data_IF_679072211171
#
_entry.id   IF_679072211171
#
_cell.length_a   1.000
_cell.length_b   1.000
_cell.length_c   1.000
_cell.angle_alpha   90.00
_cell.angle_beta   90.00
_cell.angle_gamma   90.00
#
_symmetry.space_group_name_H-M   'P 1'
#
loop_
_entity.id
_entity.type
_entity.pdbx_description
1 polymer ?
#
# COMPACT_ATOMS: atom_id res chain seq x y z
N UNK A 1 11.20 -22.56 1.89
CA UNK A 1 12.39 -21.76 1.55
C UNK A 1 12.77 -20.35 2.36
N UNK A 2 14.15 -20.34 3.07
CA UNK A 2 14.47 -19.11 3.95
C UNK A 2 14.79 -18.83 3.43
N UNK A 3 14.12 -17.17 3.70
CA UNK A 3 13.51 -15.59 3.00
C UNK A 3 14.96 -14.98 3.49
N UNK A 4 16.25 -14.99 3.19
CA UNK A 4 17.37 -14.40 3.44
C UNK A 4 16.79 -12.81 2.61
N UNK A 5 17.54 -12.00 3.54
CA UNK A 5 17.14 -10.32 3.29
C UNK A 5 15.68 -9.51 3.50
N UNK A 6 14.79 -10.28 4.67
CA UNK A 6 13.82 -9.51 4.55
C UNK A 6 14.53 -8.17 5.75
N UNK A 7 15.23 -8.63 6.71
CA UNK A 7 15.78 -7.73 7.90
C UNK A 7 16.04 -6.56 7.17
N UNK A 8 17.64 -6.82 5.82
CA UNK A 8 17.90 -5.25 5.28
C UNK A 8 16.57 -4.62 4.32
N UNK A 9 15.81 -5.72 3.51
CA UNK A 9 14.90 -4.72 2.73
C UNK A 9 14.23 -4.02 4.03
N UNK A 10 13.76 -4.56 5.05
CA UNK A 10 13.19 -3.41 6.22
C UNK A 10 13.94 -2.10 6.24
N UNK A 11 15.37 -2.19 7.27
CA UNK A 11 16.06 -1.65 7.41
C UNK A 11 16.12 -0.15 6.49
N UNK A 12 16.63 -0.61 4.90
CA UNK A 12 16.18 -0.19 4.35
C UNK A 12 15.49 1.05 3.62
N UNK A 13 13.82 0.53 3.49
CA UNK A 13 12.70 1.17 3.92
C UNK A 13 12.89 2.13 4.76
N UNK A 14 13.23 1.86 6.42
CA UNK A 14 13.20 2.47 7.38
C UNK A 14 14.00 3.71 7.31
N UNK A 15 15.38 3.49 6.49
CA UNK A 15 16.48 4.48 6.64
C UNK A 15 16.21 5.98 5.14
N UNK A 16 15.17 5.17 4.69
CA UNK A 16 14.89 6.68 3.29
C UNK A 16 14.75 7.64 3.85
N UNK A 17 15.40 8.40 3.46
CA UNK A 17 14.70 10.30 3.61
C UNK A 17 13.72 10.50 3.04
N UNK A 18 13.00 11.32 4.52
CA UNK A 18 11.10 12.06 4.17
C UNK A 18 11.78 13.08 2.67
N UNK A 19 9.98 13.01 2.04
CA UNK A 19 10.20 13.80 1.08
C UNK A 19 10.32 15.08 0.92
N UNK A 20 11.16 15.93 0.64
CA UNK A 20 11.25 17.30 0.84
C UNK A 20 10.01 17.96 -0.18
N UNK A 21 9.50 19.01 0.32
CA UNK A 21 8.35 19.85 0.03
C UNK A 21 8.72 19.95 -1.78
N UNK A 22 7.38 19.88 -2.51
CA UNK A 22 7.51 20.43 -3.70
C UNK A 22 8.33 21.08 -3.88
N UNK A 23 8.92 21.76 -5.20
CA UNK A 23 9.14 22.84 -6.00
C UNK A 23 8.32 23.20 -6.84
N UNK A 24 7.35 24.34 -5.85
CA UNK A 24 6.24 24.85 -7.00
C UNK A 24 6.53 25.74 -7.79
N UNK A 25 7.42 26.09 -7.72
CA UNK A 25 8.23 27.20 -8.35
C UNK A 25 9.25 27.32 -9.35
N UNK A 26 9.57 25.19 -9.87
CA UNK A 26 9.84 24.90 -10.41
C UNK A 26 8.77 23.94 -11.69
N UNK A 27 8.13 25.07 -12.27
CA UNK A 27 7.05 23.76 -13.83
C UNK A 27 8.52 23.14 -14.14
N UNK A 28 8.60 21.76 -13.63
CA UNK A 28 9.37 20.86 -14.42
C UNK A 28 8.31 20.60 -16.05
N UNK A 29 8.29 21.51 -16.81
CA UNK A 29 7.96 21.15 -17.83
C UNK A 29 8.15 19.40 -18.39
N UNK A 30 6.97 18.32 -18.35
CA UNK A 30 7.25 17.19 -19.34
C UNK A 30 7.33 17.69 -20.24
N UNK A 31 8.47 18.15 -20.97
CA UNK A 31 8.88 18.92 -22.57
C UNK A 31 9.19 17.38 -23.07
N UNK A 32 8.40 16.50 -23.90
CA UNK A 32 9.25 15.50 -24.64
C UNK A 32 7.70 14.14 -24.93
N UNK A 33 6.28 14.59 -24.03
CA UNK A 33 5.38 13.78 -24.01
C UNK A 33 4.42 14.02 -24.80
N UNK A 34 4.04 13.76 -26.17
CA UNK A 34 2.75 13.73 -26.73
C UNK A 34 1.30 13.94 -25.80
N UNK A 35 0.40 14.82 -26.02
CA UNK A 35 -0.82 14.95 -25.27
C UNK A 35 -1.62 13.64 -25.09
N UNK A 36 -1.89 12.65 -26.31
CA UNK A 36 -2.38 11.52 -26.04
C UNK A 36 -1.56 10.15 -24.99
N UNK A 37 0.17 10.46 -25.33
CA UNK A 37 0.49 9.54 -24.66
C UNK A 37 0.33 9.96 -23.11
N UNK A 38 0.34 11.95 -22.39
CA UNK A 38 -0.03 11.89 -21.26
C UNK A 38 -1.47 11.42 -21.21
N UNK A 39 -2.44 11.60 -21.57
CA UNK A 39 -3.98 10.95 -21.42
C UNK A 39 -3.79 9.50 -21.25
N UNK A 40 -3.64 9.09 -22.04
CA UNK A 40 -2.97 7.19 -21.97
C UNK A 40 -2.11 6.71 -20.47
N UNK A 41 -1.57 7.56 -20.18
CA UNK A 41 -0.53 7.23 -18.97
C UNK A 41 -2.00 7.50 -17.39
N UNK A 42 -2.64 8.67 -17.85
CA UNK A 42 -3.27 9.39 -16.80
C UNK A 42 -4.61 8.01 -16.72
N UNK A 43 -4.78 7.83 -17.84
CA UNK A 43 -6.06 6.65 -17.79
C UNK A 43 -5.37 5.61 -17.07
N UNK A 44 -4.27 4.72 -17.28
CA UNK A 44 -3.84 4.20 -16.72
C UNK A 44 -3.58 3.92 -15.30
N UNK A 45 -3.14 5.15 -14.87
CA UNK A 45 -2.77 5.40 -12.88
C UNK A 45 -4.42 5.15 -12.66
N UNK A 46 -5.66 5.70 -12.94
CA UNK A 46 -6.48 6.29 -12.44
C UNK A 46 -7.44 5.42 -12.28
N UNK A 47 -7.33 4.09 -13.64
CA UNK A 47 -8.01 3.05 -13.83
C UNK A 47 -7.15 1.90 -12.27
N UNK A 48 -5.85 1.69 -12.21
CA UNK A 48 -5.45 1.50 -11.45
C UNK A 48 -5.65 1.88 -10.10
N UNK A 49 -5.61 3.09 -9.45
CA UNK A 49 -6.15 3.76 -8.01
C UNK A 49 -7.40 3.53 -7.90
N UNK A 50 -8.12 3.65 -9.13
CA UNK A 50 -9.68 3.20 -8.60
C UNK A 50 -9.97 1.54 -8.09
N UNK A 51 -9.33 1.17 -9.00
CA UNK A 51 -9.87 -0.60 -8.99
C UNK A 51 -8.92 -0.66 -6.79
N UNK A 52 -7.94 -0.58 -6.56
CA UNK A 52 -7.09 -1.02 -5.55
C UNK A 52 -8.57 0.52 -4.34
N UNK A 53 -8.61 1.30 -4.34
CA UNK A 53 -9.64 2.36 -3.65
C UNK A 53 -10.88 1.66 -3.47
N UNK A 54 -11.58 0.96 -4.80
CA UNK A 54 -12.46 0.27 -4.02
C UNK A 54 -12.60 -0.92 -3.23
N UNK A 55 -11.04 -1.95 -3.56
CA UNK A 55 -10.96 -2.31 -2.14
C UNK A 55 -10.51 -1.67 -0.96
N UNK A 56 -9.79 -0.77 -0.48
CA UNK A 56 -9.91 -0.23 0.25
C UNK A 56 -11.45 0.45 1.02
N UNK A 57 -12.21 0.66 0.22
CA UNK A 57 -13.61 1.27 0.49
C UNK A 57 -14.16 0.09 0.85
N UNK A 58 -14.53 -0.91 0.13
CA UNK A 58 -14.66 -2.16 0.90
C UNK A 58 -14.36 -2.86 1.82
N UNK A 59 -13.36 -2.77 2.42
CA UNK A 59 -12.36 -2.75 3.74
C UNK A 59 -12.85 -1.75 4.60
N UNK A 60 -13.32 -0.94 4.24
CA UNK A 60 -13.29 0.22 5.72
C UNK A 60 -15.32 -0.21 5.65
N UNK A 61 -15.80 -0.55 4.62
CA UNK A 61 -17.51 -0.62 4.77
C UNK A 61 -17.60 -2.04 5.86
N UNK A 62 -16.64 -3.03 5.72
CA UNK A 62 -16.79 -4.55 6.20
C UNK A 62 -15.98 -3.81 7.46
N UNK A 63 -15.66 -3.21 7.86
CA UNK A 63 -14.96 -3.26 9.23
C UNK A 63 -15.95 -2.42 10.26
N UNK A 64 -16.72 -1.39 9.45
CA UNK A 64 -18.28 -0.40 9.95
C UNK A 64 -19.20 -0.93 10.29
N UNK A 65 -19.51 -2.38 9.61
CA UNK A 65 -20.77 -3.35 9.37
C UNK A 65 -20.96 -4.04 10.77
N UNK A 66 -22.36 -3.96 11.35
CA UNK A 66 -22.34 -4.99 12.46
C UNK A 66 -23.25 -6.06 11.80
N UNK A 67 -22.70 -7.34 12.08
CA UNK A 67 -22.67 -8.76 11.44
C UNK A 67 -23.14 -9.66 12.19
N UNK A 68 -24.86 -9.98 12.10
CA UNK A 68 -25.62 -11.18 12.69
C UNK A 68 -24.87 -12.59 13.33
N UNK A 69 -23.82 -12.61 12.24
CA UNK A 69 -22.87 -14.28 12.81
C UNK A 69 -21.62 -13.89 11.88
N UNK A 70 -20.76 -15.02 12.82
CA UNK A 70 -19.50 -14.69 12.22
C UNK A 70 -18.81 -15.18 10.74
N UNK A 71 -19.63 -16.12 10.24
CA UNK A 71 -19.86 -16.53 8.99
C UNK A 71 -19.96 -15.60 7.66
N UNK A 72 -21.02 -14.25 7.97
CA UNK A 72 -21.13 -13.47 7.39
C UNK A 72 -20.17 -12.11 7.29
N UNK A 73 -19.58 -11.90 8.16
CA UNK A 73 -18.56 -11.00 8.70
C UNK A 73 -17.21 -11.97 7.89
N UNK A 74 -16.78 -13.46 8.09
CA UNK A 74 -15.91 -14.05 6.95
C UNK A 74 -16.04 -13.99 5.71
N UNK A 75 -17.30 -14.13 5.19
CA UNK A 75 -17.91 -13.82 3.90
C UNK A 75 -17.47 -12.80 3.74
N UNK A 76 -17.56 -11.57 3.86
CA UNK A 76 -17.02 -9.97 3.74
C UNK A 76 -15.52 -9.83 4.13
N UNK A 77 -14.92 -10.74 4.67
CA UNK A 77 -13.46 -10.15 4.38
C UNK A 77 -13.02 -11.37 3.38
N UNK A 78 -13.48 -12.18 2.88
CA UNK A 78 -13.32 -12.83 2.21
C UNK A 78 -13.38 -12.49 0.46
N UNK A 79 -14.37 -11.77 0.38
CA UNK A 79 -15.14 -10.41 -0.65
C UNK A 79 -13.68 -9.53 -0.54
N UNK A 80 -13.55 -8.91 0.49
CA UNK A 80 -12.28 -8.00 0.49
C UNK A 80 -11.44 -8.42 0.07
N UNK A 81 -10.61 -9.80 0.65
CA UNK A 81 -9.41 -10.59 0.13
C UNK A 81 -9.00 -10.34 -1.50
N UNK A 82 -10.43 -10.88 -1.93
CA UNK A 82 -10.74 -11.50 -3.61
C UNK A 82 -10.65 -10.03 -4.21
N UNK A 83 -10.84 -8.79 -3.52
CA UNK A 83 -10.64 -7.48 -4.17
C UNK A 83 -9.61 -7.28 -3.98
N UNK A 84 -8.53 -7.35 -3.20
CA UNK A 84 -7.17 -6.82 -3.00
C UNK A 84 -6.44 -7.73 -3.86
N UNK A 85 -6.68 -9.27 -3.92
CA UNK A 85 -5.21 -9.83 -4.03
C UNK A 85 -6.24 -10.61 -5.57
N UNK A 86 -7.25 -10.66 -6.33
CA UNK A 86 -7.39 -11.37 -7.53
C UNK A 86 -8.50 -9.95 -8.20
N UNK A 87 -7.99 -9.82 -9.71
CA UNK A 87 -8.52 -8.75 -10.89
C UNK A 87 -8.78 -9.25 -11.63
N UNK A 88 -10.16 -10.89 -11.36
CA UNK A 88 -9.98 -11.99 -12.67
C UNK A 88 -10.47 -11.42 -13.98
N UNK A 89 -9.53 -11.60 -14.97
CA UNK A 89 -10.39 -11.47 -16.29
C UNK A 89 -9.50 -10.78 -16.83
N UNK A 90 -8.23 -9.22 -16.29
CA UNK A 90 -7.72 -8.67 -16.65
C UNK A 90 -6.47 -8.67 -17.04
N UNK A 91 -5.93 -8.21 -18.49
CA UNK A 91 -4.78 -8.47 -19.01
C UNK A 91 -3.29 -8.15 -17.71
N UNK A 92 -2.20 -8.88 -17.79
CA UNK A 92 -1.28 -8.64 -17.17
C UNK A 92 -0.65 -7.36 -16.56
N UNK A 93 -0.74 -6.72 -18.23
CA UNK A 93 -0.03 -5.02 -18.40
C UNK A 93 -0.98 -4.23 -16.88
N UNK A 94 -2.27 -4.91 -16.74
CA UNK A 94 -3.09 -3.70 -15.93
C UNK A 94 -2.50 -4.34 -14.29
N UNK A 95 -2.73 -5.77 -14.38
CA UNK A 95 -1.99 -6.53 -12.79
C UNK A 95 -0.83 -5.09 -12.69
N UNK A 96 0.02 -5.67 -13.17
CA UNK A 96 1.03 -4.45 -13.20
C UNK A 96 0.79 -3.05 -12.96
N UNK A 97 -0.03 -2.47 -13.43
CA UNK A 97 0.04 -1.30 -12.88
C UNK A 97 -0.38 -1.11 -12.03
N UNK A 98 -1.48 -2.10 -11.50
CA UNK A 98 -2.14 -1.68 -10.41
C UNK A 98 -1.12 -1.94 -9.16
N UNK A 99 0.20 -3.16 -9.57
CA UNK A 99 1.11 -2.78 -8.33
C UNK A 99 1.71 -1.88 -8.45
N UNK A 100 2.39 -1.16 -9.48
CA UNK A 100 3.27 0.21 -9.44
C UNK A 100 2.62 0.92 -8.69
N UNK A 101 1.39 1.78 -9.09
CA UNK A 101 0.41 2.42 -8.41
C UNK A 101 0.19 2.22 -6.97
N UNK A 102 -0.03 0.90 -6.50
CA UNK A 102 -0.47 0.77 -5.04
C UNK A 102 1.24 1.06 -4.75
N UNK A 103 1.83 0.48 -5.01
CA UNK A 103 2.98 0.43 -3.94
C UNK A 103 3.66 2.30 -4.44
N UNK A 104 3.53 2.65 -5.53
CA UNK A 104 3.53 4.44 -5.31
C UNK A 104 2.89 5.28 -4.46
N UNK A 105 1.78 4.90 -4.18
CA UNK A 105 0.35 5.75 -3.97
C UNK A 105 0.57 5.47 -2.46
N UNK A 106 0.33 4.28 -1.81
CA UNK A 106 0.11 3.60 -0.61
C UNK A 106 1.70 3.26 -0.21
N UNK A 107 2.37 2.58 -0.77
CA UNK A 107 3.98 1.91 -0.23
C UNK A 107 4.44 3.16 -0.51
N UNK A 108 5.00 3.83 -1.00
CA UNK A 108 5.86 5.19 -1.21
C UNK A 108 5.89 6.41 -0.48
N UNK A 109 4.33 6.71 -1.56
CA UNK A 109 3.82 8.16 -0.84
C UNK A 109 3.27 8.03 0.53
N UNK A 110 2.69 6.74 1.30
CA UNK A 110 1.87 6.73 2.17
C UNK A 110 3.20 6.82 3.56
N UNK A 111 4.13 5.65 2.76
CA UNK A 111 4.77 5.46 4.05
C UNK A 111 5.81 6.76 4.37
N UNK A 112 6.08 7.57 3.37
CA UNK A 112 7.20 8.91 3.68
C UNK A 112 6.04 9.68 4.37
N UNK A 113 4.58 9.69 4.90
CA UNK A 113 3.75 10.44 5.77
C UNK A 113 4.29 10.22 7.54
N UNK A 114 5.33 9.22 8.31
CA UNK A 114 5.56 8.12 9.08
C UNK A 114 6.81 8.10 9.20
N UNK A 115 7.53 8.79 9.59
CA UNK A 115 8.71 8.58 10.04
C UNK A 115 9.01 8.03 11.09
N UNK A 116 9.94 7.02 11.18
CA UNK A 116 10.39 5.68 12.54
C UNK A 116 10.26 6.07 13.55
N UNK A 117 10.90 7.32 13.89
CA UNK A 117 10.88 7.88 15.61
C UNK A 117 9.60 8.67 15.96
N UNK A 118 8.38 8.85 14.88
CA UNK A 118 7.27 9.31 14.89
C UNK A 118 6.09 8.50 15.65
N UNK A 119 6.07 6.87 15.75
CA UNK A 119 5.67 6.11 15.70
C UNK A 119 4.74 6.39 17.54
N UNK A 120 5.60 6.10 18.37
CA UNK A 120 4.76 6.56 19.81
C UNK A 120 4.46 7.97 19.82
N UNK A 121 4.59 9.07 19.08
CA UNK A 121 3.88 10.13 18.87
C UNK A 121 2.63 10.24 18.09
N UNK A 122 2.01 8.89 17.47
CA UNK A 122 1.16 8.58 16.98
C UNK A 122 0.14 8.23 17.90
N UNK A 123 0.37 6.89 18.83
CA UNK A 123 0.07 6.76 19.23
C UNK A 123 -0.33 6.74 20.83
N UNK A 124 0.04 8.43 21.05
CA UNK A 124 -0.07 8.32 22.43
C UNK A 124 -1.44 8.97 22.24
N UNK A 125 -2.34 8.28 23.79
CA UNK A 125 -3.23 8.52 24.40
C UNK A 125 -3.93 7.14 23.89
N UNK A 126 -3.32 6.05 23.09
CA UNK A 126 -4.23 5.34 22.75
C UNK A 126 -4.17 4.25 23.85
N UNK A 127 -5.66 3.24 24.16
CA UNK A 127 -5.74 2.34 25.18
C UNK A 127 -4.38 1.11 25.35
N UNK A 128 -4.31 0.92 26.41
CA UNK A 128 -3.39 -0.40 26.90
C UNK A 128 -3.27 -1.38 26.02
N UNK A 129 -4.29 -1.77 25.59
CA UNK A 129 -4.81 -2.91 24.65
C UNK A 129 -3.81 -2.54 23.37
N UNK A 130 -4.08 -1.77 22.83
CA UNK A 130 -3.71 -1.46 22.10
C UNK A 130 -2.00 -0.75 21.77
N UNK A 131 -1.68 -0.61 23.04
CA UNK A 131 -0.06 -0.07 23.01
C UNK A 131 0.68 -1.56 23.41
N UNK A 132 0.05 -2.27 23.94
CA UNK A 132 0.99 -3.34 24.04
C UNK A 132 1.23 -4.43 22.19
N UNK A 133 0.05 -3.96 21.71
CA UNK A 133 0.24 -4.31 20.20
C UNK A 133 1.12 -4.39 19.54
N UNK A 134 1.25 -2.59 19.47
CA UNK A 134 2.21 -1.98 18.76
C UNK A 134 3.87 -1.72 19.90
N UNK A 135 3.75 -2.37 20.67
CA UNK A 135 4.85 -1.59 21.56
C UNK A 135 5.41 -3.15 22.30
N UNK A 136 5.15 -4.35 21.79
CA UNK A 136 6.14 -5.20 22.17
C UNK A 136 7.36 -5.65 22.66
N UNK A 137 7.72 -5.99 23.44
CA UNK A 137 9.26 -5.51 23.80
C UNK A 137 10.23 -6.04 23.00
N UNK A 138 9.55 -7.34 22.70
CA UNK A 138 10.66 -8.13 21.76
C UNK A 138 10.86 -8.15 20.13
N UNK A 139 10.09 -6.79 19.88
CA UNK A 139 10.51 -6.51 18.64
C UNK A 139 11.05 -5.32 18.62
N UNK A 140 12.02 -5.22 17.21
CA UNK A 140 12.63 -3.99 17.08
C UNK A 140 12.17 -3.11 16.11
N UNK A 141 12.76 -1.65 16.48
CA UNK A 141 11.76 -0.32 16.04
C UNK A 141 11.59 -0.38 14.65
N UNK A 142 11.66 -0.65 13.61
CA UNK A 142 11.71 -1.32 12.07
C UNK A 142 10.84 -1.85 12.45
N UNK A 143 10.46 -3.20 13.08
CA UNK A 143 9.88 -4.19 13.07
C UNK A 143 8.08 -3.39 13.40
N UNK A 144 7.98 -2.53 14.69
CA UNK A 144 7.08 -2.45 15.27
C UNK A 144 6.69 -1.12 14.05
N UNK A 145 7.25 -0.17 13.72
CA UNK A 145 7.21 0.76 12.73
C UNK A 145 6.37 0.22 11.43
N UNK A 146 7.03 -0.96 10.63
CA UNK A 146 6.42 -1.47 9.15
C UNK A 146 4.89 -2.29 9.88
N UNK A 147 4.43 -2.90 10.73
CA UNK A 147 3.64 -3.16 11.77
C UNK A 147 2.60 -1.81 11.82
N UNK A 148 3.08 -0.76 12.15
CA UNK A 148 2.17 0.41 12.38
C UNK A 148 1.93 0.91 11.22
N UNK A 149 2.71 1.22 10.27
CA UNK A 149 2.14 1.81 8.83
C UNK A 149 1.59 0.89 7.97
N UNK A 150 1.85 -0.61 8.11
CA UNK A 150 0.91 -1.70 7.24
C UNK A 150 -0.07 -1.35 7.78
N UNK A 151 -0.76 -1.48 9.19
CA UNK A 151 -1.68 -1.15 9.67
C UNK A 151 -2.62 0.22 9.23
N UNK A 152 -2.30 0.99 9.28
CA UNK A 152 -2.50 2.49 9.36
C UNK A 152 -2.95 2.99 7.31
N UNK A 153 -2.14 1.98 6.77
CA UNK A 153 -2.39 2.25 5.12
C UNK A 153 -3.36 1.80 4.57
N UNK A 154 -3.76 0.46 5.37
CA UNK A 154 -5.38 0.11 5.27
C UNK A 154 -6.24 1.08 5.76
N UNK A 155 -6.20 2.03 6.09
CA UNK A 155 -7.49 3.08 6.25
C UNK A 155 -7.81 4.14 5.73
N UNK A 156 -6.23 4.53 4.62
CA UNK A 156 -5.77 5.87 4.17
C UNK A 156 -6.50 5.23 2.85
N UNK A 157 -7.07 6.78 2.62
CA UNK A 157 -6.95 6.87 1.03
C UNK A 157 -6.66 8.12 0.54
N UNK A 158 -6.40 7.66 -1.14
CA UNK A 158 -5.63 9.03 -1.19
C UNK A 158 -5.37 10.47 -0.89
N UNK A 159 -6.63 11.24 -1.07
CA UNK A 159 -6.89 11.92 -0.17
C UNK A 159 -6.49 12.27 1.34
N UNK A 160 -6.45 11.30 1.97
CA UNK A 160 -5.45 11.66 3.48
C UNK A 160 -4.19 11.45 3.23
N UNK A 161 -3.80 10.80 2.41
CA UNK A 161 -1.91 10.19 1.85
C UNK A 161 -1.65 12.41 1.47
N UNK A 162 -2.59 12.38 0.85
CA UNK A 162 -2.22 13.89 -0.04
C UNK A 162 -2.00 14.91 1.28
N UNK A 163 -2.67 14.69 2.26
CA UNK A 163 -3.56 15.89 3.24
C UNK A 163 -2.02 15.69 4.26
N UNK A 164 -1.86 14.48 4.51
CA UNK A 164 -0.48 14.04 5.30
C UNK A 164 0.87 14.44 4.75
N UNK A 165 0.74 14.41 3.59
CA UNK A 165 1.84 15.12 2.85
C UNK A 165 1.97 16.09 3.02
N UNK A 166 1.12 17.10 2.55
CA UNK A 166 0.99 18.41 3.06
C UNK A 166 1.10 19.12 5.00
N UNK A 167 0.96 18.38 5.36
CA UNK A 167 1.04 18.36 6.87
C UNK A 167 2.46 18.34 7.23
N UNK A 168 3.16 17.23 6.79
CA UNK A 168 4.52 17.09 6.81
C UNK A 168 5.66 18.14 6.34
N UNK A 169 5.09 18.75 5.00
CA UNK A 169 5.61 19.78 4.16
C UNK A 169 5.52 21.27 4.96
N UNK A 170 5.00 21.02 6.41
CA UNK A 170 4.70 22.52 6.56
C UNK A 170 3.21 23.71 5.62
N UNK A 171 2.87 23.12 4.83
CA UNK A 171 2.08 23.73 4.23
C UNK A 171 0.58 24.26 4.94
N UNK A 172 0.32 24.22 5.95
CA UNK A 172 -1.06 24.15 7.17
C UNK A 172 -0.75 25.87 7.96
N UNK A 173 0.69 26.22 7.96
CA UNK A 173 1.09 26.88 8.51
C UNK A 173 1.43 26.51 10.31
N UNK A 174 1.64 27.01 11.16
CA UNK A 174 2.76 26.39 12.55
C UNK A 174 1.36 25.66 13.19
N UNK A 175 0.32 25.05 12.81
CA UNK A 175 -0.65 24.25 13.94
C UNK A 175 -0.04 23.04 12.87
N UNK A 176 0.77 22.58 13.60
CA UNK A 176 1.31 20.92 13.90
C UNK A 176 -0.11 20.02 13.82
N UNK A 177 0.22 18.68 12.99
CA UNK A 177 -0.86 17.79 12.64
C UNK A 177 -1.05 17.00 14.05
N UNK A 178 -2.19 17.16 15.02
CA UNK A 178 -2.59 16.32 16.02
C UNK A 178 -2.81 14.69 15.76
N UNK A 179 -1.60 14.05 15.58
CA UNK A 179 -1.22 12.74 15.41
C UNK A 179 -2.28 11.92 16.01
N UNK A 180 -2.43 12.04 17.01
CA UNK A 180 -3.29 10.99 17.97
C UNK A 180 -5.03 11.32 17.83
N UNK A 181 -4.93 12.65 17.59
CA UNK A 181 -6.63 12.85 17.00
C UNK A 181 -7.04 12.61 15.73
N UNK A 182 -6.06 12.96 14.44
CA UNK A 182 -5.92 12.28 13.69
C UNK A 182 -5.77 10.62 13.16
N UNK A 183 -5.42 9.61 14.05
CA UNK A 183 -5.60 8.70 14.12
C UNK A 183 -6.98 7.98 14.78
N UNK A 184 -7.26 8.88 15.43
CA UNK A 184 -8.67 8.64 15.88
C UNK A 184 -10.12 9.06 14.96
N UNK A 185 -9.64 10.09 13.94
CA UNK A 185 -10.57 10.34 13.21
C UNK A 185 -10.47 9.18 11.89
N UNK A 186 -9.50 8.31 11.85
CA UNK A 186 -9.35 7.33 11.04
C UNK A 186 -10.42 5.95 11.31
N UNK A 187 -10.56 6.25 12.60
CA UNK A 187 -11.26 5.22 13.20
C UNK A 187 -10.05 3.92 13.57
N UNK A 188 -9.04 4.44 13.31
CA UNK A 188 -7.67 3.40 13.90
C UNK A 188 -7.71 2.31 15.05
N UNK A 189 -8.32 2.98 15.73
CA UNK A 189 -8.52 2.22 17.11
C UNK A 189 -10.37 1.16 17.23
N UNK A 190 -10.80 1.52 16.07
CA UNK A 190 -12.19 0.55 16.22
C UNK A 190 -11.64 -1.03 16.20
N UNK A 191 -12.99 -1.63 15.98
CA UNK A 191 -12.74 -2.67 15.94
C UNK A 191 -12.41 -3.61 14.30
N UNK A 192 -10.91 -4.09 14.88
CA UNK A 192 -10.10 -4.43 12.83
C UNK A 192 -11.02 -5.31 12.77
N UNK A 193 -11.23 -6.13 13.58
CA UNK A 193 -11.76 -7.75 12.49
C UNK A 193 -13.09 -7.31 12.73
N UNK A 194 -14.34 -6.21 12.90
CA UNK A 194 -15.75 -5.72 12.41
C UNK A 194 -15.92 -6.48 13.76
N UNK A 195 -17.56 -5.98 13.43
CA UNK A 195 -18.88 -6.40 15.18
C UNK A 195 -19.70 -7.47 14.82
N UNK A 196 -19.52 -8.38 15.66
CA UNK A 196 -20.66 -9.50 16.03
C UNK A 196 -21.27 -9.35 16.22
N UNK A 197 -23.06 -9.52 16.66
CA UNK A 197 -24.18 -9.20 17.56
C UNK A 197 -24.11 -10.58 18.44
N UNK A 198 -23.89 -11.75 17.82
CA UNK A 198 -24.05 -13.03 18.40
C UNK A 198 -23.04 -13.52 19.08
N UNK A 199 -23.03 -14.76 20.38
CA UNK A 199 -22.10 -15.17 20.96
C UNK A 199 -20.78 -15.90 20.46
N UNK A 200 -20.97 -16.44 19.05
CA UNK A 200 -19.92 -16.28 18.26
C UNK A 200 -18.90 -15.35 17.91
N UNK A 201 -17.96 -14.66 18.54
CA UNK A 201 -17.31 -13.44 18.43
C UNK A 201 -15.88 -13.49 17.39
N UNK A 202 -15.92 -14.73 17.08
CA UNK A 202 -14.43 -15.28 16.61
C UNK A 202 -14.64 -15.12 15.25
N UNK A 203 -14.03 -13.98 14.56
CA UNK A 203 -13.54 -14.09 12.82
C UNK A 203 -12.63 -15.14 12.65
N UNK A 204 -12.50 -16.18 11.49
CA UNK A 204 -11.88 -17.23 11.22
C UNK A 204 -11.17 -16.44 10.07
N UNK A 205 -12.15 -15.68 8.96
CA UNK A 205 -11.27 -14.82 8.20
C UNK A 205 -9.89 -14.02 8.55
N UNK A 206 -8.97 -14.01 7.38
CA UNK A 206 -7.59 -12.81 7.63
C UNK A 206 -8.46 -11.22 7.84
N UNK A 207 -8.11 -10.73 8.87
CA UNK A 207 -8.16 -9.28 8.90
C UNK A 207 -7.15 -7.93 8.10
N UNK A 208 -6.04 -8.52 7.83
CA UNK A 208 -4.54 -8.35 8.02
C UNK A 208 -4.63 -8.10 6.38
N UNK A 209 -4.99 -7.60 5.88
CA UNK A 209 -4.45 -7.06 4.28
C UNK A 209 -3.06 -5.63 3.91
N UNK A 210 -2.19 -6.67 3.41
CA UNK A 210 -0.63 -5.77 3.66
C UNK A 210 -0.93 -5.28 2.34
N UNK A 211 -0.28 -4.04 1.42
CA UNK A 211 -0.71 -3.36 0.35
C UNK A 211 0.52 -4.47 -0.50
N UNK A 212 1.13 -4.88 -0.12
CA UNK A 212 2.02 -6.01 -0.98
C UNK A 212 1.26 -7.18 -1.48
N UNK A 213 0.19 -7.49 -0.87
CA UNK A 213 -0.77 -8.64 -1.48
C UNK A 213 -1.02 -8.33 -2.91
N UNK A 214 -1.20 -7.53 -3.04
CA UNK A 214 -1.61 -6.89 -4.80
C UNK A 214 -0.71 -7.39 -5.32
N UNK A 215 0.67 -7.72 -5.05
CA UNK A 215 1.48 -8.35 -6.66
C UNK A 215 1.09 -9.76 -6.37
N UNK A 216 0.01 -10.56 -5.25
CA UNK A 216 -0.31 -12.26 -5.70
C UNK A 216 -0.93 -12.28 -7.33
N UNK A 217 -1.76 -11.80 -7.43
CA UNK A 217 -2.49 -11.53 -8.96
C UNK A 217 -1.38 -11.18 -10.11
N UNK A 218 -0.23 -10.70 -9.90
CA UNK A 218 0.72 -10.79 -10.96
C UNK A 218 1.56 -11.73 -10.34
N UNK A 219 1.99 -12.42 -9.78
CA UNK A 219 2.54 -13.56 -9.52
C UNK A 219 1.71 -15.27 -9.93
N UNK A 220 0.47 -14.87 -9.78
CA UNK A 220 -0.19 -15.71 -10.63
C UNK A 220 -0.63 -15.63 -11.87
N UNK A 221 -0.23 -14.81 -12.43
CA UNK A 221 -0.11 -14.53 -13.98
C UNK A 221 0.38 -15.04 -14.88
N UNK A 222 1.84 -14.61 -14.13
CA UNK A 222 3.12 -14.97 -14.57
C UNK A 222 3.46 -16.61 -14.24
N UNK A 223 3.08 -17.31 -13.07
CA UNK A 223 3.38 -18.19 -13.15
C UNK A 223 2.64 -19.43 -14.24
N UNK A 224 1.14 -18.77 -14.83
CA UNK A 224 0.27 -19.28 -15.84
C UNK A 224 1.36 -19.28 -17.14
N UNK A 225 2.01 -18.82 -17.28
CA UNK A 225 2.89 -18.61 -18.95
C UNK A 225 4.23 -19.97 -18.69
N UNK A 226 4.62 -19.83 -19.95
CA UNK A 226 6.23 -20.64 -20.49
C UNK A 226 6.95 -20.28 -19.52
N UNK A 227 7.60 -21.28 -19.01
CA UNK A 227 9.02 -20.33 -17.95
C UNK A 227 8.60 -19.67 -16.23
N UNK A 228 7.20 -19.75 -16.17
CA UNK A 228 6.64 -18.84 -14.99
C UNK A 228 7.52 -18.68 -13.56
N UNK A 229 8.29 -19.85 -13.40
CA UNK A 229 9.05 -20.09 -12.30
C UNK A 229 9.97 -19.04 -12.22
N UNK A 230 10.42 -19.02 -13.10
CA UNK A 230 11.72 -17.83 -13.52
C UNK A 230 11.15 -16.59 -13.86
N UNK A 231 10.19 -16.58 -14.06
CA UNK A 231 9.49 -14.74 -14.62
C UNK A 231 9.17 -14.38 -13.24
N UNK A 232 8.28 -15.39 -11.83
CA UNK A 232 8.31 -14.91 -10.86
C UNK A 232 9.39 -14.09 -10.18
N UNK A 233 10.40 -14.93 -10.21
CA UNK A 233 11.96 -14.41 -9.72
C UNK A 233 12.29 -13.07 -9.84
N UNK A 234 12.07 -13.06 -11.01
CA UNK A 234 12.48 -12.01 -11.79
C UNK A 234 11.50 -10.44 -11.43
N UNK A 235 10.39 -11.12 -11.65
CA UNK A 235 9.11 -9.98 -11.01
C UNK A 235 9.32 -9.52 -9.18
N UNK A 236 10.09 -10.16 -8.52
CA UNK A 236 10.12 -10.31 -6.87
C UNK A 236 11.54 -9.45 -7.03
N UNK A 237 12.31 -9.44 -8.16
CA UNK A 237 13.74 -8.93 -8.06
C UNK A 237 13.47 -7.40 -8.70
N UNK A 238 12.49 -7.52 -9.51
CA UNK A 238 12.26 -6.11 -10.03
C UNK A 238 11.48 -5.01 -8.96
N UNK A 239 10.73 -5.59 -8.33
CA UNK A 239 9.66 -5.47 -7.85
C UNK A 239 10.67 -4.38 -6.11
N UNK A 240 11.19 -5.52 -5.88
CA UNK A 240 12.39 -5.26 -4.94
C UNK A 240 13.70 -4.45 -4.99
N UNK A 241 14.00 -4.31 -6.33
CA UNK A 241 15.48 -3.55 -6.58
C UNK A 241 14.92 -2.97 -7.08
N UNK A 242 15.24 -2.74 -8.51
CA UNK A 242 14.79 -2.24 -9.74
C UNK A 242 13.55 -0.98 -9.48
N UNK A 243 12.21 -1.33 -8.89
CA UNK A 243 11.33 -0.60 -9.09
C UNK A 243 11.52 0.89 -8.16
N UNK A 244 12.21 0.66 -6.84
CA UNK A 244 12.27 1.97 -5.93
C UNK A 244 13.72 2.45 -6.60
N UNK A 245 14.31 1.97 -7.06
CA UNK A 245 15.63 2.68 -8.03
C UNK A 245 15.35 3.55 -8.87
N UNK A 246 14.57 3.27 -10.12
CA UNK A 246 14.29 3.64 -11.30
C UNK A 246 13.37 4.03 -11.30
N UNK A 247 12.82 2.62 -11.53
CA UNK A 247 11.04 2.63 -12.31
C UNK A 247 9.93 3.54 -11.09
N UNK A 248 9.97 3.59 -10.30
CA UNK A 248 8.84 4.23 -9.16
C UNK A 248 8.67 5.73 -9.48
N UNK A 249 9.74 6.17 -9.85
CA UNK A 249 9.62 7.99 -10.70
C UNK A 249 8.96 8.09 -11.70
N UNK A 250 9.00 6.92 -12.50
CA UNK A 250 8.34 7.07 -13.84
C UNK A 250 6.91 6.42 -13.89
N UNK A 251 6.40 6.05 -13.24
CA UNK A 251 4.46 5.13 -12.57
C UNK A 251 3.63 5.87 -14.04
N UNK A 252 3.64 7.09 -13.88
CA UNK A 252 3.06 8.24 -14.92
C UNK A 252 2.92 7.99 -16.22
N UNK A 253 4.89 8.27 -16.53
CA UNK A 253 4.87 8.17 -18.12
C UNK A 253 5.24 7.28 -18.35
N UNK A 254 4.97 5.53 -18.39
CA UNK A 254 5.83 4.81 -19.04
C UNK A 254 5.01 4.30 -20.34
N UNK A 255 5.79 4.18 -21.26
CA UNK A 255 5.02 3.87 -22.65
C UNK A 255 4.82 2.31 -23.06
N UNK A 256 5.62 1.44 -22.04
CA UNK A 256 5.73 0.13 -23.02
C UNK A 256 4.30 -0.90 -23.27
N UNK A 257 4.93 -1.64 -24.50
CA UNK A 257 3.90 -2.73 -24.20
C UNK A 257 4.22 -3.68 -23.24
N UNK A 258 3.03 -4.50 -23.09
CA UNK A 258 2.79 -5.96 -22.37
C UNK A 258 4.08 -6.54 -22.48
N UNK A 259 4.75 -6.93 -24.23
CA UNK A 259 6.02 -7.67 -23.79
C UNK A 259 7.32 -6.85 -23.79
N UNK A 260 7.17 -5.43 -24.11
CA UNK A 260 8.37 -4.90 -23.53
C UNK A 260 8.84 -4.67 -21.75
N UNK A 261 7.79 -4.68 -21.22
CA UNK A 261 7.25 -4.89 -19.37
C UNK A 261 8.03 -6.34 -19.16
N UNK A 262 7.58 -7.37 -19.95
CA UNK A 262 8.10 -8.51 -19.58
C UNK A 262 9.51 -8.65 -19.68
N UNK A 263 10.20 -8.18 -20.94
CA UNK A 263 11.31 -8.26 -21.61
C UNK A 263 11.66 -7.38 -20.48
N UNK A 264 11.49 -6.26 -19.67
CA UNK A 264 12.20 -5.25 -19.09
C UNK A 264 12.39 -6.08 -17.20
N UNK A 265 11.75 -6.79 -17.06
CA UNK A 265 11.79 -7.82 -16.01
C UNK A 265 12.49 -8.61 -16.65
N UNK A 266 12.49 -9.03 -17.35
CA UNK A 266 13.77 -10.34 -17.94
C UNK A 266 15.20 -9.76 -18.43
N UNK A 267 15.17 -8.13 -18.91
CA UNK A 267 16.59 -7.75 -19.27
C UNK A 267 17.45 -6.88 -18.21
N UNK A 268 17.06 -6.62 -17.19
CA UNK A 268 17.59 -5.55 -16.18
C UNK A 268 18.36 -6.71 -14.97
N UNK A 269 19.33 -7.44 -15.62
CA UNK A 269 20.42 -8.17 -14.91
C UNK A 269 21.35 -7.42 -14.62
#
# INVERSE_FOLDING_TARGET
MPLADEQGDREALASENNLPAPSWNKHTRINDVRAEQKQHSYQRFYKALTAHLVAVDTLWLTRAQVYATSKHCDEAFDLVWMKWTDNPGGPLKEKIDLVEVVDFIWGFLGRKCFPVSSVPAWLEGEGEETLQEYLDDTDNETSKWLFFVGRVMQYLRPPRIIELLFSMWGFRGDQGLDRPTYLRHLEFSDVFEGTIEGEDRWVSAGTWFPVTAVEIDVENGLYCMEDGASLVTRWNRYGRVIWPLDARSKVLFRNESAQELVERIARRI
#
